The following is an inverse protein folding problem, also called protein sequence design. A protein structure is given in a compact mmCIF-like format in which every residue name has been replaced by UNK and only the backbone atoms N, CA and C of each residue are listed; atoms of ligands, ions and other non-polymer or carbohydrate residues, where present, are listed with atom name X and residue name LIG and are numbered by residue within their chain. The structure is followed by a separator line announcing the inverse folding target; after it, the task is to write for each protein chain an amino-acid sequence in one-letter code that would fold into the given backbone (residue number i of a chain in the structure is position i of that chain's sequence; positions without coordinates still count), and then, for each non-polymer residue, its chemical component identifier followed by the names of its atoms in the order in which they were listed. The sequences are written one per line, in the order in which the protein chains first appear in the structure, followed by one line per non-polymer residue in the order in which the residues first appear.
data_IF_622945340938
#
_entry.id   IF_622945340938
#
_cell.length_a   1.000
_cell.length_b   1.000
_cell.length_c   1.000
_cell.angle_alpha   90.00
_cell.angle_beta   90.00
_cell.angle_gamma   90.00
#
_symmetry.space_group_name_H-M   'P 1'
#
loop_
_entity.id
_entity.type
_entity.pdbx_description
1 polymer ?
#
# COMPACT_ATOMS: atom_id res chain seq x y z
N UNK A 1 17.18 22.12 -31.65
CA UNK A 1 17.40 20.50 -31.68
C UNK A 1 18.25 20.29 -30.88
N UNK A 2 17.80 20.20 -29.49
CA UNK A 2 18.57 19.63 -28.34
C UNK A 2 18.85 18.18 -28.38
N UNK A 3 20.11 17.72 -28.13
CA UNK A 3 20.29 16.30 -28.36
C UNK A 3 19.61 15.80 -26.59
N UNK A 4 18.97 14.88 -26.91
CA UNK A 4 18.71 14.57 -25.75
C UNK A 4 19.35 13.05 -25.50
N UNK A 5 20.50 13.56 -24.92
CA UNK A 5 21.27 12.44 -24.31
C UNK A 5 20.68 10.93 -23.70
N UNK A 6 20.76 10.09 -24.22
CA UNK A 6 20.03 8.46 -23.27
C UNK A 6 20.85 8.81 -21.96
N UNK A 7 19.88 7.88 -21.14
CA UNK A 7 20.55 7.70 -19.71
C UNK A 7 21.87 6.59 -20.69
N UNK A 8 22.13 5.60 -21.22
CA UNK A 8 23.08 4.65 -21.33
C UNK A 8 24.63 5.60 -21.52
N UNK A 9 24.37 7.27 -21.78
CA UNK A 9 25.56 7.91 -22.07
C UNK A 9 25.95 8.51 -20.75
N UNK A 10 25.67 8.04 -19.29
CA UNK A 10 26.35 8.18 -17.97
C UNK A 10 26.94 7.22 -17.78
N UNK A 11 27.45 6.03 -17.85
CA UNK A 11 28.56 4.98 -17.61
C UNK A 11 29.68 5.31 -16.99
N UNK A 12 29.72 5.53 -16.02
CA UNK A 12 31.07 5.78 -15.13
C UNK A 12 32.14 4.94 -16.15
N UNK A 13 33.01 5.20 -16.81
CA UNK A 13 34.57 4.82 -17.66
C UNK A 13 35.53 4.55 -16.37
N UNK A 14 35.46 3.08 -16.00
CA UNK A 14 36.06 2.26 -14.97
C UNK A 14 37.63 2.58 -15.48
N UNK A 15 38.18 2.60 -16.91
CA UNK A 15 39.27 2.36 -16.97
C UNK A 15 39.61 4.15 -16.80
N UNK A 16 38.75 5.16 -17.12
CA UNK A 16 39.42 6.68 -16.83
C UNK A 16 39.48 6.44 -15.23
N UNK A 17 38.44 6.35 -14.47
CA UNK A 17 38.86 6.31 -12.72
C UNK A 17 40.02 5.33 -13.01
N UNK A 18 40.55 4.59 -13.00
CA UNK A 18 41.96 4.23 -13.14
C UNK A 18 42.94 4.44 -12.94
N UNK A 19 42.73 5.76 -13.99
CA UNK A 19 44.11 6.83 -14.56
C UNK A 19 43.81 7.83 -14.10
N UNK A 20 42.46 8.19 -13.07
CA UNK A 20 42.55 9.57 -11.84
C UNK A 20 43.29 9.82 -10.91
N UNK A 21 44.32 10.87 -10.30
CA UNK A 21 44.89 10.87 -9.81
C UNK A 21 43.60 10.99 -7.96
N UNK A 22 44.50 10.67 -6.98
CA UNK A 22 43.51 10.45 -6.16
C UNK A 22 42.47 11.34 -5.51
N UNK A 23 43.26 12.91 -5.55
CA UNK A 23 42.73 13.91 -5.20
C UNK A 23 41.28 14.38 -6.05
N UNK A 24 41.84 14.21 -7.27
CA UNK A 24 40.98 14.38 -8.44
C UNK A 24 39.33 13.19 -8.49
N UNK A 25 39.49 11.87 -7.67
CA UNK A 25 38.90 10.90 -7.87
C UNK A 25 37.56 11.39 -6.25
N UNK A 26 38.22 11.89 -5.64
CA UNK A 26 37.84 12.25 -4.17
C UNK A 26 36.80 13.70 -4.76
N UNK A 27 37.25 14.53 -5.57
CA UNK A 27 36.36 15.49 -5.58
C UNK A 27 35.08 15.23 -6.39
N UNK A 28 35.68 14.58 -7.54
CA UNK A 28 34.85 13.94 -8.59
C UNK A 28 33.73 12.83 -7.63
N UNK A 29 33.45 12.31 -6.44
CA UNK A 29 32.65 11.67 -5.87
C UNK A 29 32.17 12.59 -5.02
N UNK A 30 32.94 13.40 -4.33
CA UNK A 30 31.85 14.52 -3.58
C UNK A 30 31.09 15.09 -4.52
N UNK A 31 31.42 15.81 -5.56
CA UNK A 31 30.29 16.16 -6.26
C UNK A 31 29.15 15.50 -6.90
N UNK A 32 29.34 13.75 -7.51
CA UNK A 32 28.36 12.61 -7.24
C UNK A 32 27.29 12.68 -6.22
N UNK A 33 28.17 12.40 -4.93
CA UNK A 33 27.40 11.90 -3.89
C UNK A 33 26.55 13.69 -3.59
N UNK A 34 27.15 15.80 -3.64
CA UNK A 34 25.93 16.38 -4.07
C UNK A 34 25.14 16.17 -4.23
N UNK A 35 25.30 15.76 -5.81
CA UNK A 35 24.06 16.18 -6.76
C UNK A 35 23.00 15.06 -6.45
N UNK A 36 23.45 13.79 -5.83
CA UNK A 36 22.09 12.82 -5.22
C UNK A 36 21.78 13.02 -4.13
N UNK A 37 22.38 14.22 -3.37
CA UNK A 37 21.58 14.83 -2.09
C UNK A 37 20.39 15.74 -2.66
N UNK A 38 21.02 16.39 -3.48
CA UNK A 38 20.04 17.83 -3.86
C UNK A 38 18.66 17.31 -4.56
N UNK A 39 19.13 16.11 -5.40
CA UNK A 39 18.42 15.42 -6.10
C UNK A 39 17.08 14.59 -5.13
N UNK A 40 17.63 13.95 -4.10
CA UNK A 40 17.18 13.55 -3.02
C UNK A 40 16.04 14.40 -2.59
N UNK A 41 16.17 15.84 -2.40
CA UNK A 41 15.56 16.69 -1.87
C UNK A 41 14.41 17.04 -2.61
N UNK A 42 14.77 17.09 -3.90
CA UNK A 42 13.80 17.73 -5.28
C UNK A 42 12.14 16.65 -5.21
N UNK A 43 13.30 15.25 -5.12
CA UNK A 43 12.32 13.95 -5.03
C UNK A 43 10.93 14.12 -4.09
N UNK A 44 11.69 14.88 -2.67
CA UNK A 44 10.79 14.34 -1.23
C UNK A 44 9.89 16.02 -1.40
N UNK A 45 10.20 16.78 -2.35
CA UNK A 45 9.41 17.95 -2.52
C UNK A 45 8.37 17.58 -3.23
N UNK A 46 8.48 16.70 -4.92
CA UNK A 46 7.55 15.77 -5.32
C UNK A 46 6.49 14.94 -4.52
N UNK A 47 7.15 14.30 -3.45
CA UNK A 47 6.21 13.33 -2.84
C UNK A 47 5.21 14.05 -2.02
N UNK A 48 5.74 15.13 -1.63
CA UNK A 48 5.25 15.62 -0.35
C UNK A 48 3.96 16.40 -0.94
N UNK A 49 4.13 16.95 -2.54
CA UNK A 49 3.18 17.27 -3.52
C UNK A 49 2.26 16.09 -3.56
N UNK A 50 2.32 14.97 -4.07
CA UNK A 50 1.63 13.94 -4.57
C UNK A 50 0.73 13.60 -3.16
N UNK A 51 1.89 13.25 -1.73
CA UNK A 51 0.88 13.35 -0.86
C UNK A 51 -0.45 13.92 -0.36
N UNK A 52 0.06 15.66 -0.65
CA UNK A 52 -1.11 16.69 -0.53
C UNK A 52 -1.96 15.96 -1.64
N UNK A 53 -2.15 15.55 -2.45
CA UNK A 53 -3.06 15.50 -3.89
C UNK A 53 -3.65 14.19 -2.90
N UNK A 54 -3.07 13.53 -2.69
CA UNK A 54 -3.84 12.02 -2.47
C UNK A 54 -4.75 12.41 -1.33
N UNK A 55 -4.05 13.37 0.03
CA UNK A 55 -5.23 13.35 0.82
C UNK A 55 -6.06 13.70 0.57
N UNK A 56 -6.53 15.00 0.17
CA UNK A 56 -7.89 15.43 -0.36
C UNK A 56 -8.27 14.51 -1.19
N UNK A 57 -8.03 13.73 -2.51
CA UNK A 57 -8.65 12.80 -3.02
C UNK A 57 -9.15 11.88 -2.38
N UNK A 58 -8.30 10.79 -1.10
CA UNK A 58 -8.92 10.13 -0.74
C UNK A 58 -10.11 10.47 0.32
N UNK A 59 -9.70 11.93 1.11
CA UNK A 59 -11.41 12.51 2.15
C UNK A 59 -12.56 12.78 1.12
N UNK A 60 -12.26 13.54 -0.35
CA UNK A 60 -13.67 13.75 -1.17
C UNK A 60 -14.11 12.57 -1.71
N UNK A 61 -13.11 11.42 -1.60
CA UNK A 61 -14.13 10.51 -1.95
C UNK A 61 -14.38 9.40 -0.91
N UNK A 62 -14.06 9.09 -0.28
CA UNK A 62 -14.26 8.46 1.38
C UNK A 62 -13.59 7.69 0.94
N UNK A 63 -12.52 7.27 0.87
CA UNK A 63 -12.07 6.34 0.43
C UNK A 63 -10.03 6.08 1.06
N UNK A 64 -9.53 4.86 0.67
CA UNK A 64 -8.72 4.24 1.81
C UNK A 64 -7.29 4.15 0.82
N UNK A 65 -7.55 4.32 -0.49
CA UNK A 65 -6.66 3.99 -1.60
C UNK A 65 -6.97 4.12 -3.03
N UNK A 66 -6.05 5.00 -3.42
CA UNK A 66 -6.44 4.91 -5.46
C UNK A 66 -4.86 5.03 -5.85
N UNK A 67 -4.87 5.67 -7.05
CA UNK A 67 -3.88 5.51 -8.09
C UNK A 67 -3.63 6.72 -8.80
N UNK A 68 -2.18 7.52 -8.48
CA UNK A 68 -2.53 8.34 -9.74
C UNK A 68 -1.75 7.79 -11.07
N UNK A 69 -2.00 8.22 -12.41
CA UNK A 69 -1.30 8.22 -13.47
C UNK A 69 -0.61 8.80 -13.79
N UNK A 70 0.98 8.73 -14.53
CA UNK A 70 1.48 9.16 -15.23
C UNK A 70 1.07 9.43 -17.13
N UNK A 71 1.77 9.86 -17.37
CA UNK A 71 1.45 10.36 -18.91
C UNK A 71 2.29 8.90 -19.68
N UNK A 72 3.57 8.55 -19.13
CA UNK A 72 4.01 6.90 -19.67
C UNK A 72 4.62 6.38 -18.40
N UNK A 73 3.96 5.11 -18.10
CA UNK A 73 4.40 3.90 -17.58
C UNK A 73 4.34 4.15 -16.48
N UNK A 74 4.10 5.26 -15.58
CA UNK A 74 4.66 5.46 -14.34
C UNK A 74 3.30 5.72 -13.27
N UNK A 75 3.11 5.13 -12.31
CA UNK A 75 2.12 6.14 -11.69
C UNK A 75 2.53 5.57 -10.21
N UNK A 76 1.99 6.05 -9.17
CA UNK A 76 1.64 6.45 -7.81
C UNK A 76 0.69 5.48 -7.19
N UNK A 77 0.83 4.48 -6.30
CA UNK A 77 -0.05 4.08 -5.27
C UNK A 77 -0.37 4.95 -4.14
N UNK A 78 -1.72 5.05 -3.67
CA UNK A 78 -2.05 5.90 -2.49
C UNK A 78 -2.40 5.04 -1.74
N UNK A 79 -2.22 4.97 -0.23
CA UNK A 79 -3.11 4.21 0.24
C UNK A 79 -2.84 4.51 2.21
N UNK A 80 -3.97 5.10 2.96
CA UNK A 80 -3.62 5.15 4.58
C UNK A 80 -3.32 4.01 5.34
N UNK A 81 -1.63 4.67 5.80
CA UNK A 81 -1.10 3.55 6.91
C UNK A 81 -2.04 3.77 7.89
N UNK A 82 -2.17 2.03 8.59
CA UNK A 82 -3.19 2.54 9.95
C UNK A 82 -1.94 2.14 10.64
N UNK A 83 -1.84 2.72 11.91
CA UNK A 83 -0.70 2.46 13.06
C UNK A 83 -1.85 2.02 14.40
N UNK A 84 -2.08 1.21 14.60
CA UNK A 84 -2.96 0.08 15.91
C UNK A 84 -2.26 0.66 17.40
N UNK A 85 -2.50 0.94 18.28
CA UNK A 85 -2.06 1.68 19.49
C UNK A 85 -3.09 1.04 20.59
N UNK A 86 -2.45 0.39 21.71
CA UNK A 86 -3.62 -0.14 22.70
C UNK A 86 -3.37 0.52 23.81
N UNK A 87 -4.43 1.55 24.36
CA UNK A 87 -4.24 2.82 25.61
C UNK A 87 -4.55 2.11 26.46
N UNK A 88 -4.98 1.01 26.70
CA UNK A 88 -5.57 0.21 28.02
C UNK A 88 -5.66 -1.23 27.83
N UNK A 89 -4.67 -2.13 27.86
CA UNK A 89 -4.43 -3.70 27.72
C UNK A 89 -5.37 -4.21 28.40
N UNK A 90 -5.84 -4.35 29.99
CA UNK A 90 -6.68 -4.66 30.86
C UNK A 90 -8.07 -4.06 30.48
N UNK A 91 -8.31 -3.13 29.89
CA UNK A 91 -9.52 -3.37 29.52
C UNK A 91 -10.19 -3.40 28.67
N UNK A 92 -9.32 -3.83 27.62
CA UNK A 92 -9.25 -4.86 26.63
C UNK A 92 -9.35 -6.44 26.77
N UNK A 93 -8.51 -6.95 27.86
CA UNK A 93 -8.58 -8.33 28.22
C UNK A 93 -10.15 -8.34 28.62
N UNK A 94 -10.58 -7.53 29.55
CA UNK A 94 -12.14 -7.59 29.90
C UNK A 94 -12.99 -7.90 28.80
N UNK A 95 -12.62 -6.86 28.39
CA UNK A 95 -13.97 -6.72 26.83
C UNK A 95 -14.10 -8.10 25.88
N UNK A 96 -12.66 -8.49 25.64
CA UNK A 96 -12.70 -9.36 24.38
C UNK A 96 -12.40 -10.73 24.85
N UNK A 97 -12.28 -11.26 26.77
CA UNK A 97 -11.76 -12.55 27.19
C UNK A 97 -10.36 -12.53 27.12
N UNK A 98 -9.62 -13.56 27.69
CA UNK A 98 -8.26 -13.73 27.72
C UNK A 98 -7.80 -14.82 26.98
N UNK A 99 -8.96 -15.99 27.07
CA UNK A 99 -8.52 -16.68 25.53
C UNK A 99 -8.52 -16.79 24.30
N UNK A 100 -9.74 -15.37 23.99
CA UNK A 100 -9.10 -14.77 22.43
C UNK A 100 -7.37 -14.02 22.50
N UNK A 101 -6.98 -13.73 23.42
CA UNK A 101 -6.05 -12.55 23.42
C UNK A 101 -4.74 -13.65 23.66
N UNK A 102 -4.50 -14.39 24.18
CA UNK A 102 -3.81 -15.48 24.54
C UNK A 102 -2.40 -16.01 23.27
N UNK A 103 -2.66 -15.56 22.17
CA UNK A 103 -2.54 -15.84 20.82
C UNK A 103 -1.97 -14.78 19.95
N UNK A 104 -2.59 -13.80 20.94
CA UNK A 104 -3.16 -12.49 19.34
C UNK A 104 -2.47 -11.38 19.87
N UNK A 105 -1.88 -11.81 21.06
CA UNK A 105 -0.97 -10.39 21.73
C UNK A 105 -0.31 -10.87 22.62
N UNK A 106 0.71 -10.07 22.50
CA UNK A 106 2.43 -10.39 23.01
C UNK A 106 2.67 -9.31 23.54
N UNK A 107 2.77 -9.28 25.22
CA UNK A 107 3.43 -7.90 25.89
C UNK A 107 5.04 -8.19 25.94
N UNK A 108 5.72 -6.88 25.57
CA UNK A 108 6.88 -6.34 25.36
C UNK A 108 7.06 -5.99 27.04
N UNK A 109 7.75 -6.09 27.77
CA UNK A 109 7.80 -5.54 29.33
C UNK A 109 9.26 -4.08 29.17
N UNK A 110 9.46 -4.09 28.21
CA UNK A 110 11.25 -3.37 27.74
C UNK A 110 10.76 -1.84 27.60
N UNK A 111 9.14 -1.56 26.82
CA UNK A 111 8.34 -0.85 26.24
C UNK A 111 6.92 -0.19 26.31
N UNK A 112 6.71 -1.03 27.33
CA UNK A 112 4.90 -1.05 27.10
C UNK A 112 4.46 -1.73 25.74
N UNK A 113 4.61 -2.01 24.90
CA UNK A 113 4.26 -1.96 23.87
C UNK A 113 3.70 -3.46 23.56
N UNK A 114 2.53 -3.60 22.50
CA UNK A 114 1.81 -4.79 22.44
C UNK A 114 2.01 -5.05 21.22
N UNK A 115 2.43 -6.65 20.83
CA UNK A 115 2.60 -7.38 19.12
C UNK A 115 1.44 -7.65 19.21
N UNK A 116 0.40 -7.17 18.36
CA UNK A 116 -0.84 -8.18 17.80
C UNK A 116 -0.56 -9.22 16.49
N UNK A 117 -1.18 -10.06 16.33
CA UNK A 117 -1.06 -11.63 15.39
C UNK A 117 -1.86 -10.43 13.98
N UNK A 118 -1.42 -10.31 13.01
CA UNK A 118 -1.72 -9.34 11.84
C UNK A 118 -3.12 -9.81 11.31
N UNK A 119 -3.90 -10.88 11.14
CA UNK A 119 -4.87 -10.70 10.83
C UNK A 119 -6.30 -10.20 12.40
N UNK A 120 -5.54 -10.46 13.64
CA UNK A 120 -6.30 -9.97 14.79
C UNK A 120 -6.12 -8.22 14.54
N UNK A 121 -4.96 -7.67 14.29
CA UNK A 121 -4.89 -6.24 14.15
C UNK A 121 -5.46 -6.10 13.46
N UNK A 122 -5.83 -6.56 11.91
CA UNK A 122 -6.34 -5.90 10.91
C UNK A 122 -7.94 -6.18 11.35
N UNK A 123 -8.58 -7.28 12.29
CA UNK A 123 -9.84 -7.01 12.66
C UNK A 123 -10.13 -6.09 13.40
N UNK A 124 -9.53 -5.86 14.75
CA UNK A 124 -9.40 -4.55 15.24
C UNK A 124 -9.11 -3.35 14.34
N UNK A 125 -8.58 -3.18 13.76
CA UNK A 125 -8.61 -1.53 13.00
C UNK A 125 -10.01 -1.63 12.46
N UNK A 126 -9.92 -2.47 12.01
CA UNK A 126 -11.81 -2.87 11.33
C UNK A 126 -12.57 -1.54 12.03
N UNK A 127 -12.62 -2.71 13.25
CA UNK A 127 -13.61 -2.35 14.36
C UNK A 127 -13.67 -1.22 14.74
N UNK A 128 -12.14 -0.73 15.41
CA UNK A 128 -12.22 0.73 15.64
C UNK A 128 -12.64 1.75 14.59
N UNK A 129 -11.87 1.62 13.34
CA UNK A 129 -12.01 3.10 12.33
C UNK A 129 -13.46 2.59 11.62
N UNK A 130 -14.50 1.48 11.93
CA UNK A 130 -15.67 1.23 10.79
C UNK A 130 -15.62 1.02 9.80
N UNK A 131 -14.35 0.55 9.38
CA UNK A 131 -14.13 -0.15 7.83
C UNK A 131 -14.49 -1.22 7.94
N UNK A 132 -15.68 -1.58 7.87
CA UNK A 132 -16.30 -3.00 8.01
C UNK A 132 -17.98 -2.53 7.40
N UNK A 133 -18.53 -3.55 6.28
CA UNK A 133 -19.62 -3.81 5.93
C UNK A 133 -20.26 -5.18 5.92
N UNK A 134 -21.63 -5.10 6.50
CA UNK A 134 -22.25 -6.04 6.95
C UNK A 134 -23.78 -6.26 6.03
N UNK A 135 -24.24 -5.05 5.12
CA UNK A 135 -24.96 -5.13 4.21
C UNK A 135 -24.93 -5.90 2.90
N UNK A 136 -23.64 -5.66 2.42
CA UNK A 136 -23.56 -5.90 0.86
C UNK A 136 -22.96 -7.14 0.54
N UNK A 137 -22.99 -8.15 0.16
CA UNK A 137 -22.14 -8.80 -0.55
C UNK A 137 -21.13 -8.80 -1.52
N UNK A 138 -19.74 -9.16 -1.92
CA UNK A 138 -19.27 -9.12 -2.92
C UNK A 138 -19.58 -9.27 -4.22
N UNK A 139 -20.47 -10.54 -4.75
CA UNK A 139 -21.52 -10.49 -5.62
C UNK A 139 -22.01 -9.33 -6.13
N UNK A 140 -23.08 -8.54 -4.89
CA UNK A 140 -23.55 -7.25 -5.43
C UNK A 140 -22.54 -6.45 -5.71
N UNK A 141 -21.39 -6.48 -4.96
CA UNK A 141 -20.56 -5.09 -5.50
C UNK A 141 -20.11 -5.30 -7.08
N UNK A 142 -20.16 -6.53 -7.44
CA UNK A 142 -19.59 -6.79 -8.46
C UNK A 142 -20.58 -6.81 -9.74
N UNK A 143 -21.89 -7.14 -9.84
CA UNK A 143 -22.98 -7.20 -10.33
C UNK A 143 -23.32 -5.59 -10.41
N UNK A 144 -23.02 -4.74 -9.19
CA UNK A 144 -23.65 -3.45 -9.21
C UNK A 144 -22.26 -2.81 -10.33
N UNK A 145 -21.01 -2.92 -10.48
CA UNK A 145 -19.80 -2.36 -11.33
C UNK A 145 -20.41 -1.86 -12.29
N UNK A 146 -21.71 -2.98 -13.32
CA UNK A 146 -21.23 -2.59 -14.16
C UNK A 146 -20.12 -2.89 -15.80
N UNK A 147 -19.15 -3.89 -14.80
CA UNK A 147 -17.91 -4.41 -15.60
C UNK A 147 -18.45 -5.43 -16.68
N UNK A 148 -18.43 -5.15 -17.98
CA UNK A 148 -17.86 -5.97 -19.00
C UNK A 148 -17.45 -7.32 -18.84
N UNK A 149 -18.21 -8.46 -18.51
CA UNK A 149 -17.49 -9.80 -18.00
C UNK A 149 -18.47 -10.93 -18.62
N UNK A 150 -17.69 -12.14 -18.85
CA UNK A 150 -18.27 -13.56 -19.07
C UNK A 150 -18.20 -14.07 -17.23
N UNK A 151 -18.98 -15.67 -17.50
CA UNK A 151 -19.28 -16.17 -16.72
C UNK A 151 -18.58 -16.43 -15.82
N UNK A 152 -17.38 -17.03 -16.61
CA UNK A 152 -16.16 -17.89 -16.22
C UNK A 152 -14.97 -16.16 -15.61
N UNK A 153 -14.78 -15.70 -16.16
CA UNK A 153 -14.48 -14.19 -15.90
C UNK A 153 -14.99 -14.01 -14.25
N UNK A 154 -16.39 -13.53 -14.08
CA UNK A 154 -16.97 -13.20 -13.23
C UNK A 154 -16.32 -13.97 -11.82
N UNK A 155 -16.61 -15.61 -12.19
CA UNK A 155 -16.29 -16.79 -10.80
C UNK A 155 -14.81 -17.20 -10.66
N UNK A 156 -14.11 -16.30 -11.68
CA UNK A 156 -12.43 -16.07 -11.65
C UNK A 156 -12.60 -15.05 -10.05
N UNK A 157 -13.13 -13.55 -10.61
CA UNK A 157 -12.76 -12.72 -9.59
C UNK A 157 -13.13 -12.73 -8.53
N UNK A 158 -14.55 -13.53 -8.35
CA UNK A 158 -15.03 -13.81 -7.04
C UNK A 158 -14.43 -14.95 -5.99
N UNK A 159 -14.01 -15.69 -6.68
CA UNK A 159 -12.87 -16.21 -6.08
C UNK A 159 -11.50 -16.00 -5.78
N UNK A 160 -10.55 -15.13 -6.65
CA UNK A 160 -9.45 -14.25 -6.08
C UNK A 160 -9.72 -12.80 -4.91
N UNK A 161 -10.55 -12.16 -5.38
CA UNK A 161 -10.99 -11.24 -4.08
C UNK A 161 -10.44 -11.27 -2.72
N UNK A 162 -9.71 -10.29 -2.46
CA UNK A 162 -9.34 -10.88 -0.78
C UNK A 162 -9.45 -9.47 -0.08
N UNK A 163 -9.64 -8.56 -0.81
CA UNK A 163 -9.77 -6.86 0.23
C UNK A 163 -8.77 -6.75 0.26
N UNK A 164 -7.43 -6.76 -1.14
CA UNK A 164 -6.36 -6.20 -0.73
C UNK A 164 -6.06 -5.62 -2.33
N UNK A 165 -6.14 -3.77 -2.34
CA UNK A 165 -6.38 -2.80 -2.97
C UNK A 165 -5.36 -3.54 -4.06
N UNK A 166 -3.95 -3.51 -4.18
CA UNK A 166 -2.99 -3.39 -4.74
C UNK A 166 -3.04 -4.76 -5.55
N UNK A 167 -3.47 -5.73 -4.91
CA UNK A 167 -3.41 -7.83 -5.41
C UNK A 167 -5.05 -7.52 -6.65
N UNK A 168 -6.02 -7.14 -6.25
CA UNK A 168 -7.12 -6.93 -6.52
C UNK A 168 -7.31 -6.13 -7.70
N UNK A 169 -6.82 -4.79 -7.65
CA UNK A 169 -7.08 -3.91 -9.12
C UNK A 169 -6.10 -4.97 -10.23
N UNK A 170 -4.87 -5.10 -9.76
CA UNK A 170 -3.93 -6.14 -10.98
C UNK A 170 -4.58 -7.05 -11.44
N UNK A 171 -5.46 -8.11 -10.68
CA UNK A 171 -6.30 -9.00 -11.12
C UNK A 171 -7.36 -8.95 -11.61
N UNK A 172 -7.84 -7.78 -11.41
CA UNK A 172 -9.71 -7.24 -12.21
C UNK A 172 -8.57 -6.83 -13.65
N UNK A 173 -7.54 -5.62 -13.82
CA UNK A 173 -6.89 -5.64 -15.00
C UNK A 173 -6.70 -6.62 -15.61
N UNK A 174 -6.15 -7.63 -15.51
CA UNK A 174 -5.36 -8.71 -16.43
C UNK A 174 -7.01 -9.37 -16.44
N UNK A 175 -7.59 -9.45 -15.61
CA UNK A 175 -8.65 -10.57 -16.30
C UNK A 175 -10.05 -10.24 -16.80
N UNK A 176 -10.29 -8.64 -16.57
CA UNK A 176 -10.79 -7.95 -17.52
C UNK A 176 -10.25 -7.42 -19.05
N UNK A 177 -9.05 -7.70 -19.04
CA UNK A 177 -7.97 -7.40 -20.26
C UNK A 177 -8.72 -5.38 -20.29
N UNK A 178 -8.91 -4.94 -19.10
CA UNK A 178 -8.39 -3.73 -19.34
C UNK A 178 -7.35 -2.77 -18.46
N UNK A 179 -6.21 -2.24 -18.75
CA UNK A 179 -5.19 -1.62 -17.53
C UNK A 179 -5.57 -0.65 -17.39
N UNK A 180 -6.23 -0.16 -17.71
CA UNK A 180 -6.45 1.26 -16.91
C UNK A 180 -7.82 1.25 -16.15
N UNK A 181 -8.37 0.02 -15.89
CA UNK A 181 -9.70 -0.37 -14.76
C UNK A 181 -9.52 0.66 -13.65
N UNK A 182 -10.53 1.36 -13.62
CA UNK A 182 -10.97 2.67 -11.76
C UNK A 182 -11.70 1.68 -11.40
N UNK A 183 -11.29 1.32 -10.53
CA UNK A 183 -12.35 0.32 -9.39
C UNK A 183 -12.26 0.50 -8.08
N UNK A 184 -11.72 2.18 -7.48
CA UNK A 184 -11.27 2.09 -6.33
C UNK A 184 -12.59 2.24 -5.52
N UNK A 185 -13.92 2.60 -5.94
CA UNK A 185 -14.48 2.78 -5.07
C UNK A 185 -15.33 0.83 -4.84
N UNK A 186 -15.44 0.35 -6.09
CA UNK A 186 -16.17 -0.96 -5.44
C UNK A 186 -14.92 -2.03 -4.97
N UNK A 187 -13.54 -1.86 -5.28
CA UNK A 187 -12.85 -2.15 -4.16
C UNK A 187 -12.27 -1.93 -2.63
N UNK A 188 -13.03 -0.52 -2.42
CA UNK A 188 -13.10 -0.55 -0.52
C UNK A 188 -14.30 -0.92 -0.19
N UNK A 189 -15.72 -0.62 -0.97
CA UNK A 189 -16.87 -1.75 -0.18
C UNK A 189 -16.22 -2.92 -0.22
N UNK A 190 -15.86 -4.14 -1.24
CA UNK A 190 -14.80 -5.32 -1.18
C UNK A 190 -13.97 -5.39 0.06
N UNK A 191 -13.11 -4.24 0.00
CA UNK A 191 -12.26 -4.51 1.85
C UNK A 191 -12.95 -4.15 2.71
N UNK A 192 -13.89 -3.83 2.74
CA UNK A 192 -14.81 -3.61 3.85
C UNK A 192 -15.37 -5.06 4.03
N UNK A 193 -16.00 -5.53 3.05
CA UNK A 193 -16.96 -6.67 3.54
C UNK A 193 -15.71 -7.34 3.93
N UNK A 194 -14.68 -7.86 3.52
CA UNK A 194 -13.24 -9.00 3.71
C UNK A 194 -13.45 -8.80 5.44
N UNK A 195 -12.91 -7.15 5.49
CA UNK A 195 -12.51 -7.17 6.66
C UNK A 195 -14.01 -7.62 7.83
N UNK A 196 -15.33 -7.01 7.34
CA UNK A 196 -16.39 -7.84 8.20
C UNK A 196 -16.49 -9.44 8.43
N UNK A 197 -15.71 -10.06 7.73
CA UNK A 197 -15.45 -11.62 7.09
C UNK A 197 -14.23 -11.81 8.75
N UNK A 198 -13.86 -11.11 8.64
CA UNK A 198 -12.33 -11.16 9.45
C UNK A 198 -12.88 -10.78 10.67
N UNK A 199 -13.33 -9.38 10.91
CA UNK A 199 -14.11 -9.60 12.13
C UNK A 199 -15.08 -10.59 13.07
N UNK A 200 -15.90 -11.18 12.06
CA UNK A 200 -16.56 -12.24 12.51
C UNK A 200 -15.95 -13.55 13.03
N UNK A 201 -14.93 -13.54 12.55
CA UNK A 201 -14.09 -14.91 13.00
C UNK A 201 -12.92 -14.48 14.54
N UNK A 202 -13.06 -13.44 14.78
CA UNK A 202 -12.96 -12.57 16.37
C UNK A 202 -13.63 -12.22 16.93
N UNK A 203 -14.78 -11.42 17.20
CA UNK A 203 -15.60 -10.75 17.70
C UNK A 203 -17.12 -11.80 17.57
N UNK A 204 -17.38 -12.21 18.85
CA UNK A 204 -19.36 -12.32 18.77
C UNK A 204 -20.06 -11.73 18.17
N UNK A 205 -20.94 -11.99 17.79
CA UNK A 205 -22.01 -11.59 16.74
C UNK A 205 -23.29 -10.51 17.97
N UNK A 206 -23.23 -11.58 19.14
CA UNK A 206 -24.30 -10.68 20.20
C UNK A 206 -23.56 -10.09 21.14
N UNK A 207 -23.72 -8.46 21.08
CA UNK A 207 -23.38 -7.56 21.52
C UNK A 207 -22.20 -6.74 21.06
N UNK A 208 -21.71 -7.32 20.11
CA UNK A 208 -21.02 -6.69 19.00
C UNK A 208 -20.70 -5.21 18.59
N UNK A 209 -22.39 -4.59 18.69
CA UNK A 209 -22.00 -3.12 18.55
C UNK A 209 -21.98 -2.29 20.01
N UNK A 210 -21.93 -2.89 21.04
CA UNK A 210 -21.30 -2.54 22.63
C UNK A 210 -20.45 -2.52 22.79
N UNK A 211 -19.97 -3.70 22.36
CA UNK A 211 -18.46 -4.03 22.20
C UNK A 211 -17.75 -2.92 21.50
N UNK A 212 -17.94 -3.00 20.41
CA UNK A 212 -17.20 -2.20 19.52
C UNK A 212 -17.02 -0.97 19.90
N UNK A 213 -18.38 -0.17 20.14
CA UNK A 213 -18.19 1.23 20.81
C UNK A 213 -17.60 1.25 22.33
N UNK A 214 -16.98 0.40 23.05
CA UNK A 214 -16.44 0.03 24.50
C UNK A 214 -14.75 0.26 23.38
N UNK A 215 -14.47 -0.67 22.80
CA UNK A 215 -13.15 -1.11 21.98
C UNK A 215 -12.29 0.25 21.73
N UNK A 216 -13.48 1.34 21.16
CA UNK A 216 -12.84 2.49 20.66
C UNK A 216 -12.71 3.81 21.63
N UNK A 217 -12.75 3.54 22.60
CA UNK A 217 -12.34 3.99 24.39
C UNK A 217 -10.68 3.75 24.51
N UNK A 218 -10.64 2.09 24.50
CA UNK A 218 -8.78 2.38 24.88
C UNK A 218 -7.93 1.31 23.88
N UNK A 219 -8.58 1.96 22.47
CA UNK A 219 -7.28 1.47 21.11
C UNK A 219 -7.95 2.41 20.32
N UNK A 220 -6.57 2.94 19.63
CA UNK A 220 -6.81 4.43 18.39
C UNK A 220 -6.15 3.74 17.79
N UNK A 221 -6.47 4.24 16.65
CA UNK A 221 -5.88 3.86 15.26
C UNK A 221 -5.43 5.13 14.09
N UNK A 222 -4.19 5.54 14.35
CA UNK A 222 -3.62 6.70 13.42
C UNK A 222 -3.78 6.58 11.93
N UNK A 223 -4.38 7.33 11.28
CA UNK A 223 -3.89 6.66 9.67
C UNK A 223 -3.08 8.13 9.13
N UNK A 224 -2.32 7.48 8.49
CA UNK A 224 -1.36 8.73 7.68
C UNK A 224 -1.16 7.89 6.18
N UNK A 225 -1.77 9.18 5.04
CA UNK A 225 -1.79 8.82 3.62
C UNK A 225 -0.58 8.13 3.44
N UNK A 226 0.28 7.17 2.64
CA UNK A 226 1.33 6.72 1.87
C UNK A 226 0.95 7.06 0.68
N UNK A 227 2.10 7.62 -0.17
CA UNK A 227 2.67 7.56 -1.31
C UNK A 227 3.61 6.33 -1.97
N UNK A 228 3.54 5.35 -2.76
CA UNK A 228 4.79 4.28 -3.38
C UNK A 228 4.54 4.73 -5.09
N UNK A 229 5.66 5.40 -5.45
CA UNK A 229 6.36 5.96 -6.50
C UNK A 229 6.13 4.35 -7.50
N UNK A 230 5.64 3.78 -8.45
CA UNK A 230 5.84 3.06 -9.21
C UNK A 230 6.43 3.10 -10.64
N UNK A 231 7.36 2.37 -11.47
CA UNK A 231 7.43 2.47 -12.16
C UNK A 231 7.54 1.70 -13.44
N UNK A 232 7.33 1.23 -14.92
CA UNK A 232 7.68 -0.35 -15.51
C UNK A 232 9.32 -0.31 -15.52
N UNK A 233 9.56 -1.36 -15.61
CA UNK A 233 11.25 -1.57 -15.50
C UNK A 233 11.66 -1.84 -17.06
N UNK A 234 10.82 -2.24 -18.15
CA UNK A 234 10.93 -1.64 -19.39
C UNK A 234 11.51 -0.14 -19.85
N UNK A 235 11.36 0.97 -18.96
CA UNK A 235 12.08 2.29 -19.16
C UNK A 235 13.57 1.89 -18.67
N UNK A 236 14.13 1.25 -17.81
CA UNK A 236 15.07 0.81 -16.88
C UNK A 236 16.29 -0.19 -17.80
N UNK A 237 15.53 -0.73 -18.46
CA UNK A 237 16.33 -2.03 -19.13
C UNK A 237 17.06 -1.99 -20.32
N UNK A 238 16.38 -0.73 -21.30
CA UNK A 238 16.97 -0.21 -22.83
C UNK A 238 18.60 -0.18 -22.11
N UNK A 239 19.57 0.12 -20.99
CA UNK A 239 20.57 0.52 -20.76
C UNK A 239 21.67 -0.81 -20.44
N UNK A 240 20.92 -1.84 -19.77
CA UNK A 240 22.24 -2.77 -19.36
C UNK A 240 21.64 -4.31 -20.17
N UNK A 241 22.34 -4.47 -21.79
CA UNK A 241 22.17 -5.58 -21.82
C UNK A 241 24.26 -5.50 -22.22
N UNK A 242 24.86 -5.40 -21.19
CA UNK A 242 26.27 -5.74 -21.32
C UNK A 242 26.73 -7.19 -22.18
N UNK A 243 27.20 -6.58 -23.35
CA UNK A 243 27.57 -7.64 -24.06
C UNK A 243 28.52 -8.87 -23.09
N UNK A 244 28.00 -10.11 -22.77
CA UNK A 244 29.16 -11.00 -22.56
C UNK A 244 29.03 -11.77 -23.83
N UNK A 245 29.80 -11.43 -24.39
CA UNK A 245 30.78 -12.18 -25.47
C UNK A 245 31.47 -13.10 -25.10
N UNK A 246 31.02 -14.41 -25.40
CA UNK A 246 31.73 -15.54 -25.43
C UNK A 246 33.33 -15.50 -26.59
N UNK A 247 33.83 -15.82 -25.88
CA UNK A 247 35.36 -17.00 -26.38
C UNK A 247 35.89 -17.56 -25.59
#
# INVERSE_FOLDING_TARGET
MENRKTLAEREIDVTKLQEMETAELVEFAAAKDRKVKETAVELDILKAELQRRAENELEERNIKFTEFFGEVNSYVNVSCAQKLEILNMPMVRKLLGEALLRDKVTEKPAEVKYDVEKKFRQALIAVVTGDYDNEFTVEQVIDGAGWRMDTRQRSLILKKLKGEYAKDIAMLRNTLGNPVLEADEELYYIYKIKNWELVRAFFPTEGFGEAAAELKKYVTVDETPRIELKYSREAVDDGIKGDTGAD
#
